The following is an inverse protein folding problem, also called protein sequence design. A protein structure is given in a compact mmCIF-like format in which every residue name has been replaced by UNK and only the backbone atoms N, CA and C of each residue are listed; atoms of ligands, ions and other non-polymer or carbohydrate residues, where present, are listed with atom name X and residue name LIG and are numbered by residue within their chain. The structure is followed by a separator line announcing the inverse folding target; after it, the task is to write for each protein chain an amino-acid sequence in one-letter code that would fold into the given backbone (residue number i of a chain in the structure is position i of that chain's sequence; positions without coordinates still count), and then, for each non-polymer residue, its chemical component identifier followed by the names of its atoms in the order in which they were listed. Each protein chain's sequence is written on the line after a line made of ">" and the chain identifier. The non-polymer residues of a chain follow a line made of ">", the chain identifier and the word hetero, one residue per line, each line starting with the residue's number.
data_IF_525229634167
#
_entry.id   IF_525229634167
#
_cell.length_a   1.000
_cell.length_b   1.000
_cell.length_c   1.000
_cell.angle_alpha   90.00
_cell.angle_beta   90.00
_cell.angle_gamma   90.00
#
_symmetry.space_group_name_H-M   'P 1'
#
loop_
_entity.id
_entity.type
_entity.pdbx_description
1 polymer ?
#
# COMPACT_ATOMS: atom_id res chain seq x y z
N UNK A 1 7.56 -25.27 9.73
CA UNK A 1 6.80 -25.04 10.73
C UNK A 1 6.70 -24.06 10.68
N UNK A 2 5.50 -23.58 11.30
CA UNK A 2 4.95 -21.87 11.25
C UNK A 2 5.12 -21.04 12.40
N UNK A 3 5.83 -19.75 11.68
CA UNK A 3 6.60 -18.98 12.65
C UNK A 3 5.62 -17.74 12.73
N UNK A 4 6.07 -16.95 13.83
CA UNK A 4 5.18 -15.89 14.33
C UNK A 4 5.98 -15.04 12.80
N UNK A 5 5.04 -13.93 12.38
CA UNK A 5 5.49 -12.92 11.04
C UNK A 5 6.14 -11.63 11.75
N UNK A 6 6.63 -11.13 11.39
CA UNK A 6 6.92 -9.15 11.77
C UNK A 6 5.06 -9.31 11.83
N UNK A 7 4.95 -7.95 13.07
CA UNK A 7 3.79 -7.60 12.87
C UNK A 7 3.87 -5.49 12.31
N UNK A 8 2.55 -5.21 11.48
CA UNK A 8 2.52 -4.27 11.00
C UNK A 8 1.23 -3.38 11.62
N UNK A 9 0.97 -2.20 11.50
CA UNK A 9 -0.73 -1.82 11.82
C UNK A 9 -0.80 -0.63 10.25
N UNK A 10 -2.15 -0.90 9.84
CA UNK A 10 -2.40 -0.55 9.06
C UNK A 10 -3.72 0.33 9.52
N UNK A 11 -3.89 1.68 9.86
CA UNK A 11 -4.57 2.90 9.60
C UNK A 11 -5.60 3.29 8.87
N UNK A 12 -7.05 3.02 8.95
CA UNK A 12 -7.70 3.45 7.80
C UNK A 12 -8.03 4.75 8.15
N UNK A 13 -8.20 5.77 7.21
CA UNK A 13 -8.93 6.93 7.92
C UNK A 13 -9.49 7.32 6.22
N UNK A 14 -10.93 7.43 6.42
CA UNK A 14 -11.74 7.05 5.54
C UNK A 14 -12.66 8.62 4.61
N UNK A 15 -12.11 9.87 4.76
CA UNK A 15 -12.16 10.96 4.41
C UNK A 15 -11.56 11.70 3.12
N UNK A 16 -11.88 12.35 2.24
CA UNK A 16 -11.65 12.60 1.11
C UNK A 16 -12.09 14.21 0.91
N UNK A 17 -11.45 15.06 0.39
CA UNK A 17 -12.43 16.48 0.25
C UNK A 17 -13.28 16.33 -1.20
N UNK A 18 -12.53 15.24 -2.01
CA UNK A 18 -13.35 14.78 -3.34
C UNK A 18 -13.01 13.44 -3.98
N UNK A 19 -13.96 12.80 -3.95
CA UNK A 19 -13.85 10.99 -4.38
C UNK A 19 -13.20 11.24 -5.89
N UNK A 20 -11.94 11.29 -6.29
CA UNK A 20 -11.38 10.52 -7.89
C UNK A 20 -12.43 9.52 -8.52
N UNK A 21 -12.69 9.72 -9.74
CA UNK A 21 -13.90 9.43 -10.22
C UNK A 21 -12.92 7.67 -10.87
N UNK A 22 -11.66 7.45 -10.31
CA UNK A 22 -10.93 6.24 -10.56
C UNK A 22 -10.53 5.51 -9.60
N UNK A 23 -10.97 6.17 -7.77
CA UNK A 23 -10.59 5.43 -7.24
C UNK A 23 -11.86 4.69 -5.81
N UNK A 24 -11.55 3.46 -6.65
CA UNK A 24 -11.64 2.07 -5.54
C UNK A 24 -11.83 2.26 -4.11
N UNK A 25 -10.95 2.43 -3.71
CA UNK A 25 -10.46 2.45 -2.11
C UNK A 25 -11.90 3.08 -0.98
N UNK A 26 -11.91 3.22 -0.01
CA UNK A 26 -13.07 3.08 0.74
C UNK A 26 -13.03 4.35 1.52
N UNK A 27 -13.30 5.20 0.48
CA UNK A 27 -12.96 6.99 0.88
C UNK A 27 -14.42 7.89 0.82
N UNK A 28 -14.88 8.11 1.63
CA UNK A 28 -15.86 9.05 1.46
C UNK A 28 -15.80 10.85 2.04
N UNK A 29 -17.06 11.60 0.83
CA UNK A 29 -17.06 12.98 1.33
C UNK A 29 -18.00 12.96 2.29
N UNK A 30 -17.16 14.03 3.16
CA UNK A 30 -18.70 14.54 3.75
C UNK A 30 -17.69 15.17 5.63
N UNK A 31 -18.10 15.29 6.35
CA UNK A 31 -17.47 15.68 7.54
C UNK A 31 -16.82 15.01 8.12
N UNK A 32 -15.74 15.13 8.81
CA UNK A 32 -14.70 14.05 9.39
C UNK A 32 -15.70 13.73 10.74
N UNK A 33 -15.96 12.88 11.39
CA UNK A 33 -16.67 12.92 12.87
C UNK A 33 -15.32 12.65 13.92
N UNK A 34 -15.51 13.59 14.83
CA UNK A 34 -15.02 14.07 15.69
C UNK A 34 -14.69 12.94 16.77
N UNK A 35 -15.28 11.80 16.69
CA UNK A 35 -14.96 11.00 17.78
C UNK A 35 -14.67 9.51 16.94
N UNK A 36 -14.06 9.45 15.81
CA UNK A 36 -13.69 8.76 14.89
C UNK A 36 -11.88 8.38 15.58
N UNK A 37 -11.42 9.03 16.25
CA UNK A 37 -9.67 8.85 16.18
C UNK A 37 -9.99 8.38 17.72
N UNK A 38 -11.04 9.02 18.79
CA UNK A 38 -10.97 8.10 19.59
C UNK A 38 -11.93 6.38 19.41
N UNK A 39 -12.14 6.20 18.20
CA UNK A 39 -12.92 5.38 17.86
C UNK A 39 -11.69 4.17 17.47
N UNK A 40 -10.72 4.56 16.71
CA UNK A 40 -9.65 4.11 16.17
C UNK A 40 -8.71 3.53 17.53
N UNK A 41 -8.69 4.06 18.74
CA UNK A 41 -8.13 3.29 19.88
C UNK A 41 -8.78 2.58 20.61
N UNK A 42 -9.92 2.33 20.59
CA UNK A 42 -11.15 1.60 21.22
C UNK A 42 -10.72 0.33 20.35
N UNK A 43 -10.41 0.70 18.98
CA UNK A 43 -10.32 -0.94 18.19
C UNK A 43 -9.28 -1.18 18.29
N UNK A 44 -8.31 -0.51 18.19
CA UNK A 44 -7.11 -1.13 18.67
C UNK A 44 -6.69 -2.00 20.01
N UNK A 45 -7.53 -1.40 20.72
CA UNK A 45 -7.71 -1.97 22.53
C UNK A 45 -8.61 -3.56 22.20
N UNK A 46 -9.07 -3.51 21.34
CA UNK A 46 -10.11 -4.78 20.95
C UNK A 46 -9.19 -5.68 19.97
N UNK A 47 -8.30 -5.18 19.81
CA UNK A 47 -6.88 -6.07 18.61
C UNK A 47 -5.69 -6.52 19.66
N UNK A 48 -5.25 -5.75 20.38
CA UNK A 48 -4.00 -5.97 21.54
C UNK A 48 -4.15 -7.48 21.73
N UNK A 49 -4.46 -7.95 21.93
CA UNK A 49 -4.48 -9.98 22.29
C UNK A 49 -3.61 -10.17 20.38
N UNK A 50 -4.17 -9.91 19.45
CA UNK A 50 -3.00 -10.58 18.18
C UNK A 50 -1.73 -9.87 18.28
N UNK A 51 -1.11 -8.43 19.27
CA UNK A 51 -0.23 -8.16 19.20
C UNK A 51 1.23 -9.34 19.49
N UNK A 52 0.86 -9.86 20.58
CA UNK A 52 1.23 -11.50 20.67
C UNK A 52 3.30 -10.92 21.19
N UNK A 53 3.41 -9.95 22.24
CA UNK A 53 4.53 -9.27 22.76
C UNK A 53 5.48 -9.13 21.54
N UNK A 54 4.96 -8.75 20.23
CA UNK A 54 6.01 -8.19 18.87
C UNK A 54 5.89 -6.76 19.20
N UNK A 55 6.96 -6.03 18.59
CA UNK A 55 6.84 -4.34 18.18
C UNK A 55 6.04 -4.55 16.62
N UNK A 56 5.99 -2.97 16.78
CA UNK A 56 5.32 -2.87 15.48
C UNK A 56 6.83 -2.55 15.01
N UNK A 57 6.72 -3.07 13.52
CA UNK A 57 7.61 -3.15 12.39
C UNK A 57 7.59 -1.33 11.52
N UNK A 58 6.24 -1.47 11.05
CA UNK A 58 5.83 -0.40 10.63
C UNK A 58 4.06 0.01 11.02
N UNK A 59 4.37 1.26 10.54
CA UNK A 59 2.84 1.75 10.71
C UNK A 59 2.04 2.89 9.44
N UNK A 60 1.24 2.55 8.87
CA UNK A 60 0.93 3.03 7.66
C UNK A 60 -0.55 3.41 8.03
N UNK A 61 -0.95 4.94 7.92
CA UNK A 61 -1.64 5.85 7.77
C UNK A 61 -2.47 5.79 6.37
N UNK A 62 -3.83 5.94 6.27
CA UNK A 62 -3.78 5.71 4.29
C UNK A 62 -5.27 5.15 4.06
N UNK A 63 -6.04 5.39 3.20
CA UNK A 63 -7.54 4.85 2.88
C UNK A 63 -7.97 6.84 1.76
N UNK A 64 -8.64 7.45 2.17
CA UNK A 64 -9.20 8.62 1.86
C UNK A 64 -7.91 9.42 1.45
N UNK A 65 -8.18 10.61 2.28
CA UNK A 65 -6.57 11.52 2.76
C UNK A 65 -6.08 11.90 4.09
N UNK A 66 -5.33 10.75 4.43
CA UNK A 66 -5.08 10.92 6.34
C UNK A 66 -4.29 12.41 6.56
N UNK A 67 -4.17 13.34 5.53
CA UNK A 67 -3.38 14.55 5.91
C UNK A 67 -4.18 15.58 5.89
N UNK A 68 -5.74 15.52 5.69
CA UNK A 68 -6.65 16.18 6.59
C UNK A 68 -7.14 15.80 8.20
N UNK A 69 -6.38 15.29 8.44
CA UNK A 69 -6.44 15.29 9.97
C UNK A 69 -5.70 16.64 10.64
N UNK A 70 -6.45 16.95 11.96
CA UNK A 70 -5.33 17.62 12.59
C UNK A 70 -4.27 17.38 13.00
N UNK A 71 -3.08 18.28 13.25
CA UNK A 71 -2.24 17.63 13.95
C UNK A 71 -2.46 17.49 15.26
N UNK A 72 -3.50 18.11 15.81
CA UNK A 72 -3.96 17.66 17.37
C UNK A 72 -4.60 16.01 17.48
N UNK A 73 -4.84 15.55 16.08
CA UNK A 73 -5.57 14.06 16.21
C UNK A 73 -4.34 13.20 15.92
N UNK A 74 -3.66 13.58 15.02
CA UNK A 74 -2.56 12.48 14.84
C UNK A 74 -1.74 12.74 15.81
N UNK A 75 -1.40 13.76 16.70
CA UNK A 75 -0.53 13.84 17.64
C UNK A 75 -1.42 12.54 18.85
N UNK A 76 -2.72 12.70 18.98
CA UNK A 76 -3.44 11.79 20.20
C UNK A 76 -3.61 10.63 19.91
N UNK A 77 -3.74 10.25 18.28
CA UNK A 77 -3.68 8.81 17.82
C UNK A 77 -2.02 8.13 18.01
N UNK A 78 -1.17 9.12 17.46
CA UNK A 78 0.23 8.56 17.82
C UNK A 78 0.59 8.30 19.51
N UNK A 79 0.24 9.22 20.42
CA UNK A 79 0.28 8.74 21.63
C UNK A 79 -0.17 7.52 21.76
N UNK A 80 -1.58 7.39 21.82
CA UNK A 80 -2.60 6.26 22.28
C UNK A 80 -2.07 5.15 21.40
N UNK A 81 -1.53 4.87 20.50
CA UNK A 81 -0.73 3.81 19.85
C UNK A 81 0.42 3.68 20.86
N UNK A 82 1.67 4.50 21.34
CA UNK A 82 2.77 4.64 22.17
C UNK A 82 2.27 3.88 23.41
N UNK A 83 1.30 4.41 24.39
CA UNK A 83 0.62 3.72 25.22
C UNK A 83 0.32 2.34 25.08
N UNK A 84 -0.06 1.69 24.47
CA UNK A 84 -0.20 0.00 23.73
C UNK A 84 0.30 -0.63 23.03
N UNK A 85 1.18 -0.14 22.34
CA UNK A 85 2.15 -1.06 21.42
C UNK A 85 3.73 -0.58 21.46
N UNK A 86 4.58 -1.55 21.57
CA UNK A 86 5.93 -1.33 21.54
C UNK A 86 6.54 -1.23 20.01
N UNK A 87 7.27 -0.69 19.85
CA UNK A 87 7.77 -0.22 18.81
C UNK A 87 8.74 -0.49 18.20
N UNK A 88 9.73 -1.02 17.17
CA UNK A 88 10.67 -1.55 16.88
C UNK A 88 11.27 0.11 16.52
N UNK A 89 13.09 -0.29 16.91
CA UNK A 89 14.20 1.52 17.32
C UNK A 89 13.99 1.94 15.71
N UNK A 90 13.77 1.27 14.52
CA UNK A 90 13.48 1.93 13.32
C UNK A 90 11.98 1.68 12.45
N UNK A 91 11.05 1.57 13.26
CA UNK A 91 9.48 1.53 13.07
C UNK A 91 9.68 2.85 11.42
N UNK A 92 9.11 1.98 10.83
CA UNK A 92 8.37 2.80 9.61
C UNK A 92 7.04 3.72 9.85
N UNK A 93 6.91 4.84 10.07
CA UNK A 93 5.55 5.24 10.13
C UNK A 93 5.26 6.51 8.78
N UNK A 94 4.02 5.68 8.04
CA UNK A 94 4.12 6.60 6.71
C UNK A 94 2.38 7.15 6.69
N UNK A 95 1.96 8.11 6.37
CA UNK A 95 1.37 8.68 6.33
C UNK A 95 0.89 9.12 4.36
N UNK A 96 -0.11 8.61 4.17
CA UNK A 96 -0.50 9.43 2.75
C UNK A 96 -1.07 10.83 2.85
N UNK A 97 -0.66 11.57 1.64
CA UNK A 97 -0.89 12.77 1.83
C UNK A 97 -1.16 13.59 0.11
N UNK A 98 -1.88 14.19 0.65
CA UNK A 98 -2.66 15.05 -0.55
C UNK A 98 -1.58 16.09 -1.17
N UNK A 99 -1.26 16.50 -1.79
CA UNK A 99 -0.60 17.62 -2.37
C UNK A 99 -0.92 18.79 -2.33
N UNK A 100 -1.80 18.99 -1.72
CA UNK A 100 -2.08 20.96 -1.49
C UNK A 100 -1.93 21.28 -0.60
N UNK A 101 -1.74 22.70 -0.77
CA UNK A 101 -1.05 23.63 -0.34
C UNK A 101 -1.49 23.78 1.83
N UNK A 102 -2.74 23.36 2.00
CA UNK A 102 -2.77 23.49 3.15
C UNK A 102 -2.07 21.69 4.12
N UNK A 103 -2.40 21.13 3.52
CA UNK A 103 -1.47 19.85 4.02
C UNK A 103 0.25 20.17 3.95
N UNK A 104 0.31 20.74 3.61
CA UNK A 104 1.94 21.13 3.33
C UNK A 104 2.69 22.13 4.49
N UNK A 105 1.61 22.90 4.87
CA UNK A 105 1.35 23.83 6.01
C UNK A 105 1.70 23.31 7.34
N UNK A 106 0.93 21.50 7.29
CA UNK A 106 1.41 20.81 8.69
C UNK A 106 2.62 19.87 8.78
N UNK A 107 3.45 19.81 7.47
CA UNK A 107 4.47 19.16 7.63
C UNK A 107 5.62 18.55 8.51
N UNK A 108 5.90 19.68 9.35
CA UNK A 108 6.64 20.05 10.17
C UNK A 108 6.07 19.71 11.16
N UNK A 109 4.40 19.87 12.00
CA UNK A 109 4.42 19.15 13.02
C UNK A 109 3.78 17.86 12.68
N UNK A 110 3.56 17.45 11.63
CA UNK A 110 3.81 15.96 11.68
C UNK A 110 4.82 15.34 11.81
N UNK A 111 5.67 15.75 11.76
CA UNK A 111 7.13 14.83 11.03
C UNK A 111 7.68 14.95 13.25
N UNK A 112 7.76 16.25 13.61
CA UNK A 112 7.88 16.43 15.03
C UNK A 112 7.09 15.28 16.07
N UNK A 113 6.10 14.96 15.51
CA UNK A 113 5.18 13.83 16.23
C UNK A 113 5.38 12.39 16.06
N UNK A 114 6.51 12.27 14.90
CA UNK A 114 7.33 11.15 14.61
C UNK A 114 6.68 10.37 13.35
N UNK A 115 5.87 10.69 12.27
CA UNK A 115 5.53 10.24 11.05
C UNK A 115 6.72 10.96 10.59
N UNK A 116 7.60 9.94 10.03
CA UNK A 116 9.04 9.89 9.31
C UNK A 116 9.11 9.35 7.52
N UNK A 117 7.91 8.98 7.10
CA UNK A 117 7.18 8.86 6.07
C UNK A 117 6.50 9.03 5.18
N UNK A 118 6.10 9.93 4.24
CA UNK A 118 4.92 10.26 3.32
C UNK A 118 5.18 9.80 2.42
N UNK A 119 3.37 9.51 1.61
CA UNK A 119 3.56 9.01 0.66
C UNK A 119 2.92 10.04 -0.26
N UNK A 120 3.10 11.11 -1.15
CA UNK A 120 2.55 12.02 -1.76
C UNK A 120 1.48 11.39 -3.20
N UNK A 121 0.66 11.37 -3.47
CA UNK A 121 -0.44 11.43 -4.35
C UNK A 121 -0.67 12.33 -5.38
N UNK A 122 0.47 12.37 -6.18
CA UNK A 122 0.81 13.52 -6.82
C UNK A 122 0.31 12.98 -8.76
N UNK A 123 -0.37 12.07 -9.39
CA UNK A 123 -0.66 11.27 -10.14
C UNK A 123 0.15 11.66 -11.27
N UNK A 124 0.19 12.79 -11.51
CA UNK A 124 1.06 13.36 -12.90
C UNK A 124 1.52 14.85 -12.25
N UNK A 125 1.97 15.64 -13.19
CA UNK A 125 2.78 16.80 -13.15
C UNK A 125 1.95 17.73 -14.19
N UNK A 126 1.23 16.98 -15.04
CA UNK A 126 0.43 17.77 -15.82
C UNK A 126 -0.83 17.83 -15.50
N UNK A 127 -1.50 19.24 -15.49
CA UNK A 127 -3.00 19.87 -14.70
C UNK A 127 -3.84 19.01 -15.86
N UNK A 128 -3.92 19.17 -16.94
CA UNK A 128 -4.98 18.44 -17.95
C UNK A 128 -5.60 17.24 -17.76
N UNK A 129 -4.00 16.55 -17.25
CA UNK A 129 -4.68 15.00 -16.36
C UNK A 129 -4.87 14.65 -15.26
N UNK A 130 -4.52 16.00 -13.92
CA UNK A 130 -4.99 16.17 -13.29
C UNK A 130 -6.36 16.48 -13.07
N UNK A 131 -6.18 17.53 -14.11
CA UNK A 131 -8.40 17.99 -13.70
C UNK A 131 -8.94 16.37 -14.61
N UNK A 132 -8.58 15.58 -15.34
CA UNK A 132 -9.31 14.26 -15.85
C UNK A 132 -9.04 13.42 -14.88
N UNK A 133 -8.26 12.95 -13.91
CA UNK A 133 -8.20 12.07 -12.71
C UNK A 133 -9.22 13.11 -11.33
N UNK A 134 -10.09 14.05 -11.82
CA UNK A 134 -10.72 14.67 -10.92
C UNK A 134 -10.14 15.24 -9.72
N UNK A 135 -8.42 15.09 -9.20
CA UNK A 135 -7.55 16.22 -8.83
C UNK A 135 -8.21 17.10 -8.13
N UNK A 136 -8.19 17.53 -6.81
CA UNK A 136 -8.00 19.09 -6.71
C UNK A 136 -6.81 20.17 -6.50
N UNK A 137 -5.24 18.88 -6.64
CA UNK A 137 -4.52 19.91 -6.71
C UNK A 137 -4.19 20.32 -8.35
N UNK A 138 -3.01 21.61 -8.24
CA UNK A 138 -2.30 21.73 -9.78
C UNK A 138 -0.64 21.02 -9.40
N UNK A 139 -0.24 20.70 -10.75
CA UNK A 139 1.36 20.35 -10.77
C UNK A 139 2.36 21.42 -9.48
N UNK A 140 2.01 22.64 -10.21
CA UNK A 140 2.55 23.16 -8.95
C UNK A 140 2.91 23.38 -7.50
N UNK A 141 1.15 22.81 -6.88
CA UNK A 141 1.28 22.52 -5.98
C UNK A 141 1.79 21.55 -5.28
N UNK A 142 1.99 20.22 -6.15
CA UNK A 142 2.24 19.09 -5.80
C UNK A 142 4.08 19.10 -5.87
N UNK A 143 4.50 20.24 -6.70
CA UNK A 143 6.07 20.31 -6.32
C UNK A 143 6.18 21.05 -5.44
N UNK A 144 5.64 22.03 -4.93
CA UNK A 144 5.86 22.78 -3.52
C UNK A 144 5.73 21.45 -2.57
N UNK A 145 4.68 21.11 -2.49
CA UNK A 145 4.46 19.64 -1.57
C UNK A 145 5.10 19.00 -0.76
N UNK A 146 6.11 18.73 -2.41
CA UNK A 146 7.37 17.65 -2.05
C UNK A 146 8.46 18.55 -1.37
N UNK A 147 8.80 19.89 -1.67
CA UNK A 147 9.85 20.75 -1.42
C UNK A 147 9.34 21.13 -0.10
N UNK A 148 8.29 21.82 0.58
CA UNK A 148 7.97 21.36 1.92
C UNK A 148 7.92 20.54 2.76
N UNK A 149 7.60 19.13 2.33
CA UNK A 149 8.04 17.99 3.13
C UNK A 149 9.54 17.91 3.23
N UNK A 150 10.01 18.10 2.51
CA UNK A 150 12.15 18.25 2.54
C UNK A 150 12.34 19.09 3.25
N UNK A 151 11.62 20.12 3.49
CA UNK A 151 11.95 21.58 4.03
C UNK A 151 12.04 21.12 5.34
N UNK A 152 10.53 20.23 6.18
CA UNK A 152 10.65 19.59 6.96
C UNK A 152 10.89 18.90 7.78
N UNK A 153 12.26 18.26 6.83
CA UNK A 153 12.83 17.18 7.37
C UNK A 153 12.91 15.70 7.45
N UNK A 154 11.66 15.56 6.35
CA UNK A 154 10.98 14.35 5.42
C UNK A 154 12.23 13.98 4.48
N UNK A 155 13.30 12.80 4.85
CA UNK A 155 13.91 12.29 4.01
C UNK A 155 13.71 11.27 3.79
N UNK A 156 12.47 10.42 3.94
CA UNK A 156 11.94 9.40 3.42
C UNK A 156 10.01 9.95 2.66
N UNK A 157 10.58 9.82 1.50
CA UNK A 157 9.09 10.59 0.73
C UNK A 157 9.05 9.67 -0.62
N UNK A 158 7.92 8.95 -0.80
CA UNK A 158 6.94 8.35 -2.29
C UNK A 158 6.24 9.30 -2.87
N UNK A 159 6.75 9.34 -4.55
CA UNK A 159 5.55 9.71 -4.97
C UNK A 159 4.70 8.97 -5.70
N UNK A 160 3.48 9.04 -5.89
CA UNK A 160 2.60 8.12 -6.54
C UNK A 160 2.26 9.15 -7.88
N UNK A 161 2.85 8.34 -9.16
CA UNK A 161 2.37 8.37 -10.29
C UNK A 161 1.93 7.72 -11.29
N UNK A 162 0.91 8.20 -11.81
CA UNK A 162 0.06 7.40 -13.07
C UNK A 162 0.66 6.71 -14.37
N UNK A 163 0.10 6.50 -15.42
CA UNK A 163 0.52 5.54 -16.66
C UNK A 163 -0.71 5.37 -16.94
N UNK A 164 -0.68 5.49 -18.47
CA UNK A 164 -2.06 5.15 -19.26
C UNK A 164 -2.72 5.87 -19.57
N UNK A 165 -2.79 7.21 -18.89
CA UNK A 165 -3.83 8.65 -18.94
C UNK A 165 -4.92 8.64 -20.29
N UNK A 166 -5.71 9.48 -20.17
CA UNK A 166 -6.61 9.62 -21.25
C UNK A 166 -5.89 10.67 -22.06
N UNK A 167 -5.28 10.02 -23.50
CA UNK A 167 -4.53 11.17 -24.50
C UNK A 167 -3.18 10.81 -24.02
N UNK A 168 -2.75 10.41 -22.92
CA UNK A 168 -1.00 10.47 -22.83
C UNK A 168 -0.82 9.93 -23.46
N UNK A 169 0.92 10.82 -23.83
CA UNK A 169 2.09 10.38 -24.94
C UNK A 169 3.02 9.22 -24.12
N UNK A 170 3.60 8.70 -24.46
CA UNK A 170 5.18 8.06 -23.88
C UNK A 170 6.43 9.48 -23.71
N UNK A 171 6.25 10.21 -24.37
CA UNK A 171 6.74 11.35 -24.04
C UNK A 171 6.32 11.73 -22.66
N UNK A 172 5.24 12.45 -22.53
CA UNK A 172 4.55 12.77 -21.48
C UNK A 172 4.57 11.81 -20.20
N UNK A 173 4.35 10.72 -20.27
CA UNK A 173 4.51 9.72 -19.29
C UNK A 173 5.94 9.94 -18.82
N UNK A 174 6.94 10.05 -19.82
CA UNK A 174 8.57 9.84 -19.13
C UNK A 174 8.83 11.42 -18.60
N UNK A 175 8.09 12.79 -18.90
CA UNK A 175 8.38 13.96 -18.28
C UNK A 175 7.72 13.93 -17.04
N UNK A 176 6.47 13.59 -16.82
CA UNK A 176 6.24 13.16 -15.55
C UNK A 176 7.65 12.52 -14.46
N UNK A 177 7.87 11.33 -14.88
CA UNK A 177 8.82 10.51 -14.43
C UNK A 177 10.09 11.42 -14.13
N UNK A 178 10.87 12.01 -15.24
CA UNK A 178 11.86 12.92 -15.32
C UNK A 178 11.77 14.02 -14.04
N UNK A 179 10.38 14.62 -14.09
CA UNK A 179 9.99 16.01 -13.18
C UNK A 179 10.15 15.21 -11.78
N UNK A 180 9.33 14.39 -11.45
CA UNK A 180 9.40 13.40 -10.02
C UNK A 180 11.20 13.04 -10.03
N UNK A 181 11.61 12.49 -9.96
CA UNK A 181 13.13 12.30 -10.29
C UNK A 181 14.00 13.81 -9.73
N UNK A 182 13.51 14.80 -10.39
CA UNK A 182 14.38 16.21 -10.44
C UNK A 182 14.01 16.11 -8.92
N UNK A 183 12.92 15.90 -8.30
CA UNK A 183 12.86 16.28 -6.92
C UNK A 183 12.88 15.46 -6.07
N UNK A 184 13.90 14.58 -6.27
CA UNK A 184 14.67 13.77 -5.27
C UNK A 184 13.89 13.11 -4.27
N UNK A 185 12.97 12.32 -4.63
CA UNK A 185 12.03 11.22 -3.51
C UNK A 185 13.50 9.79 -3.25
N UNK A 186 13.10 9.33 -2.47
CA UNK A 186 13.61 7.65 -2.30
C UNK A 186 12.70 6.86 -2.70
N UNK A 187 11.52 7.33 -3.13
CA UNK A 187 11.00 5.87 -3.94
C UNK A 187 9.70 6.78 -4.57
N UNK A 188 9.31 5.79 -5.48
CA UNK A 188 8.18 6.53 -6.68
C UNK A 188 7.21 4.73 -6.45
N UNK A 189 6.35 5.17 -6.72
CA UNK A 189 4.90 4.10 -6.67
C UNK A 189 4.65 4.62 -8.49
N UNK A 190 5.51 4.33 -9.55
CA UNK A 190 4.74 4.13 -11.08
C UNK A 190 3.73 3.09 -11.60
N UNK A 191 2.11 3.33 -11.90
CA UNK A 191 1.54 2.36 -11.61
C UNK A 191 0.54 2.60 -13.04
N UNK A 192 -0.08 1.90 -13.38
CA UNK A 192 -1.24 1.83 -14.73
C UNK A 192 -2.59 2.36 -14.21
N UNK A 193 -3.29 3.31 -14.74
CA UNK A 193 -4.64 3.31 -14.38
C UNK A 193 -5.53 2.29 -15.03
N UNK A 194 -5.82 1.73 -13.76
CA UNK A 194 -6.94 0.56 -13.96
C UNK A 194 -8.36 1.04 -14.13
N UNK A 195 -9.43 0.34 -14.68
CA UNK A 195 -10.95 0.47 -14.41
C UNK A 195 -11.59 -0.11 -13.43
N UNK A 196 -11.03 -0.02 -12.02
CA UNK A 196 -11.36 -0.68 -10.95
C UNK A 196 -13.02 -0.82 -11.00
N UNK A 197 -13.45 -2.03 -10.89
CA UNK A 197 -15.32 -2.07 -10.04
C UNK A 197 -15.79 -1.05 -9.36
N UNK A 198 -17.11 -0.84 -9.74
CA UNK A 198 -17.61 0.27 -8.77
C UNK A 198 -16.59 1.70 -8.60
N UNK A 199 -16.35 2.28 -10.21
CA UNK A 199 -15.72 3.07 -9.81
C UNK A 199 -16.37 4.04 -10.95
N UNK A 200 -16.54 5.05 -11.14
CA UNK A 200 -16.93 6.13 -11.97
C UNK A 200 -16.11 5.66 -13.19
N UNK A 201 -14.89 5.94 -13.48
CA UNK A 201 -14.68 5.13 -14.62
C UNK A 201 -14.63 3.74 -15.17
N UNK A 202 -15.05 2.65 -14.01
CA UNK A 202 -15.63 1.51 -14.41
C UNK A 202 -16.65 1.68 -15.40
N UNK A 203 -18.33 2.43 -14.68
CA UNK A 203 -19.30 2.93 -15.25
C UNK A 203 -19.28 3.41 -16.42
N UNK A 204 -18.64 4.76 -16.80
CA UNK A 204 -18.02 5.98 -17.80
C UNK A 204 -16.51 6.00 -18.15
N UNK A 205 -15.96 4.54 -18.87
CA UNK A 205 -15.22 4.49 -19.44
C UNK A 205 -14.23 5.24 -20.00
N UNK A 206 -13.45 6.30 -19.75
CA UNK A 206 -12.68 7.26 -20.62
C UNK A 206 -11.84 6.49 -21.99
N UNK A 207 -11.84 7.14 -22.77
CA UNK A 207 -10.69 7.12 -23.46
C UNK A 207 -9.44 6.95 -23.59
N UNK A 208 -8.66 5.37 -23.17
CA UNK A 208 -7.26 5.55 -23.05
C UNK A 208 -6.61 4.91 -24.51
N UNK A 209 -5.24 5.16 -23.96
CA UNK A 209 -4.43 4.86 -25.09
C UNK A 209 -4.27 3.60 -25.52
N UNK A 210 -3.60 2.97 -26.32
CA UNK A 210 -3.66 1.31 -27.15
C UNK A 210 -3.01 0.96 -25.84
N UNK A 211 -3.22 -0.47 -25.93
CA UNK A 211 -1.91 -1.76 -24.63
C UNK A 211 -0.48 -1.49 -25.17
N UNK A 212 -0.65 -1.14 -26.64
CA UNK A 212 1.14 -1.13 -27.03
C UNK A 212 1.57 0.24 -26.38
N UNK A 213 0.64 1.05 -26.66
CA UNK A 213 1.61 2.27 -25.55
C UNK A 213 1.29 2.24 -23.91
N UNK A 214 0.37 2.06 -23.93
CA UNK A 214 0.83 1.65 -22.26
C UNK A 214 1.87 0.86 -22.10
N UNK A 215 1.74 -0.71 -22.53
CA UNK A 215 3.12 -1.24 -22.72
C UNK A 215 4.30 -0.57 -22.75
N UNK A 216 4.17 0.52 -23.97
CA UNK A 216 5.65 1.57 -23.99
C UNK A 216 6.05 1.83 -22.90
N UNK A 217 4.82 2.89 -22.77
CA UNK A 217 5.24 3.42 -21.22
C UNK A 217 5.68 3.09 -19.89
N UNK A 218 5.06 1.43 -19.76
CA UNK A 218 5.22 1.14 -18.37
C UNK A 218 6.79 0.47 -18.52
N UNK A 219 7.46 -0.17 -19.98
CA UNK A 219 8.89 -0.46 -20.03
C UNK A 219 9.90 0.61 -20.17
N UNK A 220 9.16 1.63 -20.38
CA UNK A 220 10.52 2.89 -20.94
C UNK A 220 10.34 4.00 -19.56
N UNK A 221 9.68 3.87 -18.73
CA UNK A 221 8.95 4.17 -17.65
C UNK A 221 10.19 3.39 -16.29
N UNK A 222 9.87 1.85 -16.36
CA UNK A 222 10.83 0.97 -15.42
C UNK A 222 12.42 1.53 -15.90
N UNK A 223 12.53 1.37 -17.18
CA UNK A 223 14.17 1.43 -18.00
C UNK A 223 15.04 2.95 -17.41
N UNK A 224 13.87 3.86 -17.31
CA UNK A 224 14.64 5.09 -17.00
C UNK A 224 14.63 5.16 -15.50
N UNK A 225 13.59 4.84 -14.66
CA UNK A 225 14.12 4.64 -13.04
C UNK A 225 14.98 4.13 -12.45
N UNK A 226 15.04 2.97 -13.23
CA UNK A 226 16.29 1.77 -12.65
C UNK A 226 17.71 2.88 -13.28
N UNK A 227 17.74 3.32 -14.47
CA UNK A 227 18.96 4.16 -14.85
C UNK A 227 19.48 5.02 -13.55
N UNK A 228 18.34 5.79 -13.45
CA UNK A 228 18.07 6.73 -12.34
C UNK A 228 18.80 6.34 -10.79
N UNK A 229 18.90 4.98 -10.59
CA UNK A 229 19.21 4.28 -9.26
C UNK A 229 17.74 4.02 -8.30
N UNK A 230 16.52 4.12 -8.56
CA UNK A 230 15.71 3.59 -8.53
C UNK A 230 15.26 2.23 -8.70
N UNK A 231 15.82 0.94 -8.39
CA UNK A 231 15.57 -0.25 -8.08
C UNK A 231 14.05 -0.50 -7.82
N UNK A 232 13.53 -1.31 -9.14
CA UNK A 232 12.29 -2.53 -8.55
C UNK A 232 12.19 -3.17 -7.65
N UNK A 233 11.31 -3.45 -7.11
CA UNK A 233 11.51 -4.04 -5.23
C UNK A 233 10.16 -4.86 -5.67
N UNK A 234 8.79 -4.06 -6.16
CA UNK A 234 7.53 -4.90 -6.27
C UNK A 234 7.04 -4.44 -7.27
N UNK A 235 5.90 -4.72 -8.13
CA UNK A 235 5.03 -4.33 -9.09
C UNK A 235 5.11 -2.73 -9.71
N UNK A 236 4.82 -2.08 -8.48
CA UNK A 236 4.59 -0.79 -9.01
C UNK A 236 5.84 0.22 -8.13
N UNK A 237 6.65 -0.09 -7.64
CA UNK A 237 7.54 0.46 -6.45
C UNK A 237 9.13 0.54 -7.02
N UNK A 238 9.89 1.37 -7.25
CA UNK A 238 10.57 1.96 -7.38
C UNK A 238 11.17 2.72 -6.61
N UNK A 239 12.85 2.11 -5.66
CA UNK A 239 13.41 2.68 -4.74
C UNK A 239 14.59 2.74 -4.26
N UNK A 240 15.47 3.38 -3.57
CA UNK A 240 16.78 3.21 -2.84
C UNK A 240 16.71 2.75 -1.99
N UNK A 241 15.08 2.89 -1.06
CA UNK A 241 14.98 2.48 0.33
C UNK A 241 13.52 2.08 0.30
N UNK A 242 13.17 1.02 -0.15
CA UNK A 242 11.66 0.08 -0.25
C UNK A 242 11.18 0.21 0.87
N UNK A 243 9.79 0.70 1.08
CA UNK A 243 8.75 0.26 2.17
C UNK A 243 8.66 -0.62 2.74
N UNK A 244 9.01 -0.27 4.24
CA UNK A 244 8.92 -1.59 5.08
C UNK A 244 7.26 -2.41 5.53
N UNK A 245 6.33 -1.26 5.19
CA UNK A 245 4.96 -1.73 4.93
C UNK A 245 4.52 -2.38 4.21
N UNK A 246 5.01 -2.09 2.90
CA UNK A 246 4.76 -2.85 1.31
C UNK A 246 5.65 -4.37 1.51
N UNK A 247 7.04 -4.07 2.31
CA UNK A 247 7.82 -5.46 2.08
C UNK A 247 6.97 -6.54 2.91
N UNK A 248 6.45 -5.93 4.39
CA UNK A 248 5.61 -6.96 5.15
C UNK A 248 4.67 -7.39 4.70
N UNK A 249 3.94 -7.16 3.48
CA UNK A 249 2.44 -7.74 3.05
C UNK A 249 3.32 -8.55 1.68
N UNK A 250 4.72 -8.46 1.27
CA UNK A 250 4.58 -9.03 0.30
C UNK A 250 5.53 -9.94 0.24
N UNK A 251 6.15 -10.42 1.79
CA UNK A 251 6.37 -11.42 2.55
C UNK A 251 5.37 -12.01 3.25
N UNK A 252 4.19 -12.19 3.13
CA UNK A 252 2.85 -12.52 3.94
C UNK A 252 3.33 -12.84 5.61
N UNK A 253 3.50 -11.29 5.71
CA UNK A 253 3.97 -10.63 7.11
C UNK A 253 2.37 -10.36 7.65
N UNK A 254 2.19 -10.21 8.92
CA UNK A 254 0.77 -9.93 9.82
C UNK A 254 0.59 -8.59 10.07
N UNK A 255 -0.37 -7.90 9.88
CA UNK A 255 -0.40 -6.83 10.84
C UNK A 255 -2.46 -6.96 11.18
N UNK A 256 -2.38 -6.04 11.91
CA UNK A 256 -2.85 -5.01 12.47
C UNK A 256 -4.12 -4.33 11.46
N UNK A 257 -5.42 -4.28 10.95
CA UNK A 257 -5.95 -3.14 10.69
C UNK A 257 -7.39 -2.82 11.54
N UNK A 258 -7.35 -1.06 11.80
CA UNK A 258 -7.90 -0.42 12.37
C UNK A 258 -8.55 0.84 11.66
N UNK A 259 -9.79 1.10 11.87
CA UNK A 259 -10.58 2.02 10.94
C UNK A 259 -11.68 1.39 9.65
N UNK A 260 -12.53 2.28 9.49
CA UNK A 260 -13.50 1.82 8.80
C UNK A 260 -12.72 1.32 7.47
N UNK A 261 -13.39 -0.09 7.47
CA UNK A 261 -13.22 -0.80 6.29
C UNK A 261 -11.84 -1.30 6.33
N UNK A 262 -11.07 -1.23 7.37
CA UNK A 262 -9.90 -1.53 7.16
C UNK A 262 -9.73 -2.89 7.38
N UNK A 263 -8.48 -3.83 6.82
CA UNK A 263 -8.34 -5.59 6.53
C UNK A 263 -6.94 -5.31 8.03
N UNK A 264 -6.99 -6.97 7.94
CA UNK A 264 -6.03 -7.31 9.10
C UNK A 264 -5.78 -8.68 8.54
N UNK A 265 -4.14 -9.59 9.11
CA UNK A 265 -4.35 -10.56 8.68
C UNK A 265 -3.11 -10.84 9.93
N UNK A 266 -3.55 -12.03 10.60
CA UNK A 266 -3.41 -12.47 11.69
C UNK A 266 -2.69 -13.95 11.70
N UNK A 267 -1.45 -14.13 12.04
CA UNK A 267 -0.30 -15.47 12.47
C UNK A 267 -1.24 -15.90 14.44
N UNK A 268 -1.82 -16.43 14.52
CA UNK A 268 -2.19 -17.05 16.08
C UNK A 268 -1.63 -18.28 16.39
N UNK A 269 -0.50 -17.75 17.39
CA UNK A 269 0.72 -18.88 17.63
C UNK A 269 -0.38 -19.98 18.66
N UNK A 270 -1.41 -19.56 18.98
CA UNK A 270 -2.05 -20.46 20.33
C UNK A 270 -2.82 -21.31 20.02
N UNK A 271 -3.72 -20.70 18.39
CA UNK A 271 -4.20 -21.56 17.46
C UNK A 271 -3.51 -22.40 16.49
N UNK A 272 -2.44 -22.35 16.29
CA UNK A 272 -2.08 -22.57 14.71
C UNK A 272 -2.16 -22.02 14.03
N UNK A 273 -3.36 -21.06 13.86
CA UNK A 273 -4.56 -20.28 12.47
C UNK A 273 -3.87 -19.33 12.16
N UNK A 274 -3.51 -19.10 10.91
CA UNK A 274 -4.02 -18.08 9.92
C UNK A 274 -5.65 -17.38 9.98
N UNK A 275 -5.51 -16.04 9.95
CA UNK A 275 -6.82 -15.57 9.75
C UNK A 275 -7.02 -14.04 9.48
N UNK A 276 -7.89 -13.77 8.26
CA UNK A 276 -8.70 -12.35 7.91
C UNK A 276 -9.12 -11.91 9.31
N UNK A 277 -9.06 -10.36 9.47
CA UNK A 277 -9.82 -9.26 10.30
C UNK A 277 -10.69 -8.21 9.07
N UNK A 278 -11.90 -8.08 9.39
CA UNK A 278 -12.46 -7.10 8.75
C UNK A 278 -13.58 -6.17 9.38
N UNK A 279 -13.11 -4.78 9.40
CA UNK A 279 -14.12 -4.20 9.66
C UNK A 279 -15.01 -3.16 8.77
N UNK A 280 -16.31 -3.14 9.28
CA UNK A 280 -17.63 -2.43 8.33
C UNK A 280 -16.84 -1.21 7.61
N UNK A 281 -17.48 -1.19 6.33
CA UNK A 281 -17.02 -0.61 6.16
C UNK A 281 -17.00 1.24 5.67
N UNK A 282 -18.84 1.61 6.44
CA UNK A 282 -19.41 2.79 6.45
C UNK A 282 -18.71 3.24 8.13
N UNK A 283 -18.11 4.42 7.50
CA UNK A 283 -17.31 5.17 8.89
C UNK A 283 -18.99 5.34 10.10
N UNK A 284 -20.35 5.21 9.87
CA UNK A 284 -21.14 5.47 10.51
C UNK A 284 -21.38 4.08 11.44
N UNK A 285 -21.38 2.93 10.66
CA UNK A 285 -21.19 1.60 11.16
C UNK A 285 -20.43 1.39 11.83
N UNK A 286 -19.32 1.53 11.77
CA UNK A 286 -17.44 1.27 12.05
C UNK A 286 -18.15 2.09 14.03
N UNK A 287 -18.31 3.29 13.62
CA UNK A 287 -18.43 3.94 15.05
C UNK A 287 -19.83 3.36 15.85
N UNK A 288 -20.80 3.14 15.66
CA UNK A 288 -21.71 2.32 16.20
C UNK A 288 -21.25 0.88 16.69
N UNK A 289 -20.63 -0.03 15.65
CA UNK A 289 -19.95 -1.15 16.20
C UNK A 289 -18.88 -1.29 17.62
N UNK A 290 -17.99 -0.30 17.50
CA UNK A 290 -17.50 0.20 18.42
C UNK A 290 -17.66 0.52 19.78
N UNK A 291 -18.98 1.58 19.35
CA UNK A 291 -19.31 1.98 20.87
C UNK A 291 -20.36 0.59 21.14
N UNK A 292 -21.13 -0.57 20.53
CA UNK A 292 -21.79 -1.56 21.10
C UNK A 292 -20.71 -2.37 21.33
N UNK A 293 -19.66 -2.55 21.60
CA UNK A 293 -18.63 -3.55 21.62
C UNK A 293 -18.83 -4.76 20.38
N UNK A 294 -19.24 -4.67 19.88
CA UNK A 294 -19.69 -5.73 18.73
C UNK A 294 -18.39 -6.47 18.12
N UNK A 295 -17.99 -7.78 18.33
CA UNK A 295 -17.23 -8.10 17.46
C UNK A 295 -16.94 -7.67 16.05
N UNK A 296 -15.76 -8.30 15.59
CA UNK A 296 -15.17 -7.96 14.47
C UNK A 296 -15.06 -9.03 13.75
N UNK A 297 -15.79 -9.46 12.51
CA UNK A 297 -15.70 -10.26 11.74
C UNK A 297 -14.44 -10.80 11.60
N UNK A 298 -14.03 -12.43 11.81
CA UNK A 298 -13.22 -13.11 11.28
C UNK A 298 -13.34 -13.87 10.14
N UNK A 299 -12.47 -14.37 9.68
CA UNK A 299 -12.76 -15.39 8.35
C UNK A 299 -11.29 -16.53 8.56
N UNK A 300 -11.55 -17.08 8.39
CA UNK A 300 -10.33 -18.15 8.37
C UNK A 300 -9.79 -18.24 6.86
N UNK A 301 -8.10 -18.35 6.52
CA UNK A 301 -7.72 -18.54 5.87
C UNK A 301 -7.64 -20.36 5.52
N UNK A 302 -8.25 -21.15 5.14
CA UNK A 302 -8.42 -22.63 5.45
C UNK A 302 -7.98 -23.25 4.08
N UNK A 303 -8.75 -22.52 2.78
CA UNK A 303 -9.04 -23.21 1.39
C UNK A 303 -7.67 -23.04 0.47
N UNK A 304 -7.11 -21.39 0.97
CA UNK A 304 -6.36 -20.45 -0.49
C UNK A 304 -4.79 -19.95 0.47
N UNK A 305 -4.71 -20.59 1.44
CA UNK A 305 -3.24 -20.52 2.33
C UNK A 305 -2.19 -20.61 1.55
N UNK A 306 -1.50 -21.47 0.68
CA UNK A 306 -0.71 -21.59 -0.58
C UNK A 306 -1.01 -20.28 -1.24
N UNK A 307 -2.07 -20.32 -2.38
CA UNK A 307 -2.35 -19.07 -3.08
C UNK A 307 -2.22 -17.71 -2.90
N UNK A 308 -2.88 -17.55 -1.06
CA UNK A 308 -2.80 -16.12 -0.79
C UNK A 308 -1.34 -15.78 -0.39
N UNK A 309 -0.23 -16.90 -0.11
CA UNK A 309 1.25 -16.37 -0.03
C UNK A 309 1.58 -16.29 -1.31
N UNK A 310 1.19 -17.33 -2.39
CA UNK A 310 1.85 -16.99 -3.94
C UNK A 310 1.23 -15.24 -4.48
N UNK A 311 0.08 -15.07 -4.42
CA UNK A 311 -0.43 -14.10 -4.51
C UNK A 311 0.07 -12.80 -4.19
N UNK A 312 0.96 -12.54 -2.68
CA UNK A 312 2.00 -11.58 -2.26
C UNK A 312 2.90 -11.83 -2.48
N UNK A 313 3.91 -12.86 -2.47
CA UNK A 313 5.18 -13.07 -2.76
C UNK A 313 6.02 -12.87 -4.19
N UNK A 314 5.02 -13.60 -4.89
CA UNK A 314 5.34 -13.82 -6.27
C UNK A 314 4.94 -11.81 -6.64
N UNK A 315 4.70 -11.24 -6.21
CA UNK A 315 4.85 -9.61 -6.46
C UNK A 315 6.37 -8.75 -6.62
N UNK A 316 7.00 -9.64 -5.71
CA UNK A 316 8.68 -9.43 -5.34
C UNK A 316 9.52 -9.61 -6.30
N UNK A 317 10.01 -8.25 -6.99
CA UNK A 317 11.10 -9.03 -8.20
C UNK A 317 12.35 -9.91 -8.07
N UNK A 318 12.32 -10.07 -6.67
CA UNK A 318 13.53 -10.85 -6.17
C UNK A 318 12.99 -12.50 -6.15
N UNK A 319 12.08 -12.54 -5.88
CA UNK A 319 11.58 -13.74 -5.31
C UNK A 319 11.22 -13.85 -3.98
N UNK A 320 11.41 -15.07 -3.25
CA UNK A 320 11.15 -15.42 -1.94
C UNK A 320 12.05 -16.79 -2.08
N UNK A 321 12.72 -16.98 -0.98
CA UNK A 321 13.57 -18.55 -0.29
C UNK A 321 11.95 -19.05 0.34
N UNK A 322 12.03 -20.67 -0.09
CA UNK A 322 11.21 -21.46 0.18
C UNK A 322 10.74 -21.97 1.73
N UNK A 323 11.55 -21.47 2.02
CA UNK A 323 11.88 -21.78 3.89
C UNK A 323 10.95 -20.08 4.71
N UNK A 324 10.63 -19.30 3.63
CA UNK A 324 9.56 -18.65 4.05
C UNK A 324 8.11 -18.69 3.96
N UNK A 325 8.19 -19.65 2.90
CA UNK A 325 6.68 -20.15 2.41
C UNK A 325 6.45 -20.97 3.83
N UNK A 326 7.39 -21.79 4.00
CA UNK A 326 7.08 -22.61 4.83
C UNK A 326 7.00 -22.12 6.56
N UNK A 327 7.44 -20.72 7.09
CA UNK A 327 7.39 -20.14 7.72
C UNK A 327 6.42 -19.24 7.94
N UNK A 328 5.57 -19.20 7.09
CA UNK A 328 4.45 -18.05 6.74
C UNK A 328 3.11 -18.81 7.18
N UNK A 329 3.07 -19.77 6.48
CA UNK A 329 2.14 -20.63 5.87
C UNK A 329 1.90 -22.06 6.79
N UNK A 330 2.80 -22.68 7.61
CA UNK A 330 3.03 -23.72 8.02
C UNK A 330 2.91 -24.89 6.85
N UNK A 331 2.80 -24.71 5.68
CA UNK A 331 2.73 -25.57 4.84
C UNK A 331 3.78 -26.17 4.09
N UNK A 332 4.72 -27.37 4.03
CA UNK A 332 5.30 -27.84 3.28
C UNK A 332 5.39 -26.79 1.94
N UNK A 333 6.76 -26.76 1.06
CA UNK A 333 6.71 -26.38 -0.26
C UNK A 333 6.36 -27.19 -0.65
N UNK A 334 6.61 -28.38 -0.59
CA UNK A 334 6.36 -29.91 -1.51
C UNK A 334 4.93 -29.86 -1.90
N UNK A 335 3.65 -29.36 -1.10
CA UNK A 335 2.35 -28.96 -1.55
C UNK A 335 2.02 -28.28 -2.70
N UNK A 336 3.05 -26.97 -3.10
CA UNK A 336 2.66 -26.44 -4.31
C UNK A 336 3.94 -26.60 -5.78
N UNK A 337 4.73 -27.98 -4.64
CA UNK A 337 5.67 -28.35 -6.11
C UNK A 337 4.84 -28.65 -7.61
N UNK A 338 4.19 -29.28 -7.77
CA UNK A 338 3.72 -29.33 -9.21
C UNK A 338 3.04 -27.73 -9.95
N UNK A 339 2.37 -27.03 -9.49
CA UNK A 339 2.23 -25.71 -9.52
C UNK A 339 3.69 -24.89 -9.91
N UNK A 340 4.72 -25.16 -9.10
CA UNK A 340 5.67 -24.75 -9.36
C UNK A 340 6.85 -25.23 -10.45
N UNK A 341 6.48 -26.42 -10.74
CA UNK A 341 6.92 -26.85 -12.04
C UNK A 341 6.27 -26.71 -13.10
N UNK A 342 5.06 -26.58 -13.13
CA UNK A 342 3.99 -26.11 -14.10
C UNK A 342 4.75 -24.61 -14.70
N UNK A 343 5.27 -23.65 -13.72
CA UNK A 343 5.39 -22.49 -13.79
C UNK A 343 6.48 -22.43 -14.18
N UNK A 344 7.66 -23.27 -13.83
CA UNK A 344 8.80 -23.34 -14.68
C UNK A 344 9.04 -23.82 -15.87
N UNK A 345 8.42 -25.08 -16.29
CA UNK A 345 7.91 -25.12 -18.01
C UNK A 345 7.48 -24.22 -18.51
N UNK A 346 6.30 -23.46 -18.61
CA UNK A 346 5.83 -22.06 -18.78
C UNK A 346 7.01 -21.31 -18.95
N UNK A 347 8.10 -21.07 -18.38
CA UNK A 347 9.18 -19.94 -18.30
C UNK A 347 8.86 -19.04 -17.56
N UNK A 348 7.91 -19.16 -16.86
CA UNK A 348 7.39 -18.34 -15.53
C UNK A 348 8.11 -17.87 -14.11
N UNK A 349 8.77 -18.66 -14.09
CA UNK A 349 9.43 -18.91 -12.95
C UNK A 349 10.93 -19.62 -12.90
N UNK A 350 11.55 -19.70 -12.45
CA UNK A 350 13.13 -19.44 -12.28
C UNK A 350 13.23 -20.07 -10.62
N UNK A 351 13.78 -21.13 -10.42
CA UNK A 351 14.19 -22.08 -9.42
C UNK A 351 15.64 -22.52 -9.22
N UNK A 352 16.58 -21.49 -8.35
CA UNK A 352 17.68 -21.75 -7.85
C UNK A 352 18.01 -22.51 -6.25
N UNK A 353 17.89 -23.62 -6.33
CA UNK A 353 17.97 -24.25 -5.09
C UNK A 353 16.73 -23.96 -4.15
N UNK A 354 16.98 -23.11 -3.15
CA UNK A 354 15.74 -23.11 -2.54
C UNK A 354 14.84 -21.61 -2.64
N UNK A 355 15.12 -20.82 -3.96
CA UNK A 355 15.14 -19.23 -4.17
C UNK A 355 14.13 -19.30 -5.46
N UNK A 356 12.68 -18.50 -5.24
CA UNK A 356 11.97 -19.20 -6.39
C UNK A 356 11.43 -18.09 -6.89
N UNK A 357 11.83 -17.21 -8.04
CA UNK A 357 11.90 -16.00 -8.35
C UNK A 357 10.81 -16.38 -9.97
N UNK A 358 10.05 -14.78 -9.99
CA UNK A 358 9.64 -14.63 -11.34
C UNK A 358 10.50 -14.51 -12.03
N UNK A 359 10.56 -15.20 -13.77
CA UNK A 359 11.27 -14.47 -14.83
C UNK A 359 10.71 -13.47 -15.44
N UNK A 360 11.52 -12.81 -16.34
CA UNK A 360 11.08 -11.88 -17.11
C UNK A 360 9.42 -11.88 -17.43
N UNK A 361 9.31 -12.78 -17.75
CA UNK A 361 8.23 -13.75 -18.53
C UNK A 361 6.93 -13.30 -17.99
N UNK A 362 7.32 -14.27 -16.13
CA UNK A 362 6.11 -14.35 -15.77
C UNK A 362 5.95 -13.13 -14.54
N UNK A 363 6.77 -12.01 -14.64
CA UNK A 363 6.55 -10.75 -14.01
C UNK A 363 6.17 -9.95 -15.16
N UNK A 364 5.97 -9.93 -16.40
CA UNK A 364 5.00 -9.82 -17.26
C UNK A 364 3.76 -10.21 -17.44
N UNK A 365 3.65 -11.77 -17.06
CA UNK A 365 2.20 -12.35 -16.86
C UNK A 365 2.20 -13.17 -15.49
N UNK A 366 1.91 -12.14 -14.23
CA UNK A 366 2.04 -12.01 -13.02
C UNK A 366 0.77 -12.73 -12.74
N UNK A 367 -0.79 -11.99 -13.37
CA UNK A 367 -1.73 -12.68 -13.27
C UNK A 367 -1.90 -14.03 -13.62
N UNK A 368 -1.45 -14.42 -14.91
CA UNK A 368 -1.39 -16.27 -15.30
C UNK A 368 -0.72 -16.91 -14.74
N UNK A 369 0.58 -16.33 -14.00
CA UNK A 369 1.04 -16.77 -13.00
C UNK A 369 1.06 -17.27 -11.76
N UNK A 370 0.24 -16.27 -11.27
CA UNK A 370 -0.61 -16.52 -10.04
C UNK A 370 -1.72 -17.55 -10.39
N UNK A 371 -2.91 -17.37 -10.49
CA UNK A 371 -3.86 -18.82 -11.40
C UNK A 371 -3.33 -19.95 -11.41
N UNK A 372 -1.74 -19.78 -11.65
CA UNK A 372 -1.49 -21.42 -11.75
C UNK A 372 -1.46 -22.16 -9.91
N UNK A 373 -1.63 -21.25 -8.82
CA UNK A 373 -1.59 -21.45 -7.18
C UNK A 373 -3.31 -21.86 -7.42
N UNK A 374 -3.79 -21.15 -7.68
CA UNK A 374 -5.37 -21.12 -7.53
C UNK A 374 -6.24 -22.71 -7.41
#
# INVERSE_FOLDING_TARGET
>A
MLKIPPLSLYIHYPWCLKKCPYCDFNSHEGEIQSDYISALIKDLDGDLQYVQNRAIESIFIGGGTPSLMSTEDASYLLNGLKERLNFSDNVEITMEVNPGTFEAEKFTEFRSIGINRLSVGVQSFEDSQLKFLGRVHSSNEAVNAIIEAQRAGFTNINIDLMYGLNGQSVEMCIEDLNKAIELSPTHISFYQLTLEPNTLFSKFPPRLPSDEIIWEMGEKGAKLLNKKGFRQYEVSAYSSNPSLHNLNYWTFGDYIGIGAGAHGKITDMSSHQIFRTLKSKSPNEYLLSIQQKKMISRKKIVDSLSFEFMLNSLRLIDGFDSGLFESRTGLSIESVRSQIKEAEKLNLLNISDNWIKPTKKGYSFLNELQEIFL
#
